data_IF_607987803345
#
_entry.id   IF_607987803345
#
_cell.length_a   1.000
_cell.length_b   1.000
_cell.length_c   1.000
_cell.angle_alpha   90.00
_cell.angle_beta   90.00
_cell.angle_gamma   90.00
#
_symmetry.space_group_name_H-M   'P 1'
#
loop_
_entity.id
_entity.type
_entity.pdbx_description
1 polymer ?
#
# COMPACT_ATOMS: atom_id res chain seq x y z
N UNK A 1 12.55 -25.13 -43.63
CA UNK A 1 11.86 -24.56 -42.89
C UNK A 1 12.61 -23.66 -41.84
N UNK A 2 12.54 -22.38 -41.63
CA UNK A 2 13.27 -21.44 -41.36
C UNK A 2 13.14 -21.01 -39.55
N UNK A 3 14.39 -21.42 -38.99
CA UNK A 3 14.24 -21.11 -37.40
C UNK A 3 13.84 -19.27 -37.50
N UNK A 4 13.61 -19.08 -36.53
CA UNK A 4 13.95 -17.69 -35.85
C UNK A 4 13.69 -17.65 -34.45
N UNK A 5 14.51 -18.26 -33.92
CA UNK A 5 15.32 -17.60 -32.30
C UNK A 5 14.84 -16.03 -32.51
N UNK A 6 13.92 -15.24 -31.64
CA UNK A 6 13.69 -14.13 -30.99
C UNK A 6 14.38 -14.03 -29.56
N UNK A 7 15.45 -13.40 -29.18
CA UNK A 7 16.45 -13.13 -28.49
C UNK A 7 15.73 -12.30 -27.52
N UNK A 8 15.45 -11.79 -26.54
CA UNK A 8 15.32 -10.77 -25.55
C UNK A 8 16.13 -10.79 -24.50
N UNK A 9 17.34 -10.99 -24.76
CA UNK A 9 18.30 -10.90 -23.55
C UNK A 9 17.80 -9.08 -22.60
N UNK A 10 17.82 -9.47 -21.57
CA UNK A 10 18.48 -8.88 -20.22
C UNK A 10 17.93 -9.25 -18.95
N UNK A 11 19.63 -8.73 -18.05
CA UNK A 11 20.10 -9.61 -17.20
C UNK A 11 19.47 -9.13 -15.97
N UNK A 12 19.57 -10.89 -14.88
CA UNK A 12 19.72 -10.66 -13.74
C UNK A 12 20.21 -9.18 -12.72
N UNK A 13 18.65 -9.46 -12.41
CA UNK A 13 18.49 -8.99 -11.00
C UNK A 13 18.04 -10.04 -9.89
N UNK A 14 18.56 -10.70 -9.91
CA UNK A 14 18.37 -11.57 -8.71
C UNK A 14 19.84 -11.47 -7.70
N UNK A 15 19.06 -10.58 -7.03
CA UNK A 15 20.00 -10.14 -5.98
C UNK A 15 19.41 -9.19 -4.90
N UNK A 16 17.83 -9.83 -4.17
CA UNK A 16 17.92 -9.76 -2.80
C UNK A 16 16.31 -10.29 -2.58
N UNK A 17 15.82 -10.98 -1.47
CA UNK A 17 14.83 -11.84 -1.29
C UNK A 17 13.67 -10.84 -1.46
N UNK A 18 12.72 -9.86 -2.11
CA UNK A 18 11.48 -9.31 -1.76
C UNK A 18 10.69 -10.87 -1.91
N UNK A 19 10.20 -11.18 -0.99
CA UNK A 19 8.75 -12.32 -1.04
C UNK A 19 7.84 -11.48 -2.14
N UNK A 20 8.23 -11.91 -3.26
CA UNK A 20 6.98 -11.47 -3.84
C UNK A 20 5.99 -12.42 -3.38
N UNK A 21 5.17 -11.64 -2.94
CA UNK A 21 4.03 -11.93 -2.17
C UNK A 21 3.28 -13.17 -3.23
N UNK A 22 3.49 -14.66 -2.78
CA UNK A 22 3.40 -15.50 -3.47
C UNK A 22 1.92 -16.01 -3.36
N UNK A 23 1.67 -16.18 -5.45
CA UNK A 23 0.54 -16.28 -5.89
C UNK A 23 0.05 -17.69 -5.33
N UNK A 24 -0.45 -17.53 -4.10
CA UNK A 24 -1.08 -18.79 -3.74
C UNK A 24 -2.68 -18.65 -4.55
N UNK A 25 -3.25 -19.37 -5.06
CA UNK A 25 -4.14 -19.42 -5.89
C UNK A 25 -5.06 -20.01 -5.13
N UNK A 26 -5.48 -18.71 -3.94
CA UNK A 26 -6.50 -19.00 -3.30
C UNK A 26 -7.86 -18.47 -3.91
N UNK A 27 -8.70 -18.89 -4.02
CA UNK A 27 -9.83 -18.21 -4.09
C UNK A 27 -10.23 -16.73 -3.97
N UNK A 28 -9.64 -15.75 -4.83
CA UNK A 28 -9.84 -14.79 -4.17
C UNK A 28 -10.65 -13.63 -3.81
N UNK A 29 -10.99 -13.77 -2.81
CA UNK A 29 -12.49 -13.22 -2.34
C UNK A 29 -12.36 -11.66 -1.92
N UNK A 30 -13.27 -11.02 -2.19
CA UNK A 30 -13.27 -9.78 -1.79
C UNK A 30 -13.05 -9.37 -0.31
N UNK A 31 -13.00 -10.78 0.76
CA UNK A 31 -12.50 -10.39 2.13
C UNK A 31 -11.06 -10.67 2.29
N UNK A 32 -10.49 -11.65 1.00
CA UNK A 32 -9.05 -11.72 0.91
C UNK A 32 -8.48 -10.41 0.57
N UNK A 33 -8.48 -9.95 -0.28
CA UNK A 33 -7.86 -8.68 -1.16
C UNK A 33 -8.21 -7.35 0.12
N UNK A 34 -9.37 -7.04 0.97
CA UNK A 34 -9.34 -6.02 2.03
C UNK A 34 -8.68 -6.44 3.30
N UNK A 35 -8.13 -7.99 3.28
CA UNK A 35 -7.55 -8.35 4.36
C UNK A 35 -5.92 -8.44 3.86
N UNK A 36 -5.39 -8.55 2.98
CA UNK A 36 -4.25 -8.31 2.26
C UNK A 36 -3.27 -6.53 2.39
N UNK A 37 -4.89 -6.14 1.62
CA UNK A 37 -4.63 -4.62 1.91
C UNK A 37 -4.43 -3.92 3.32
N UNK A 38 -5.45 -4.46 4.35
CA UNK A 38 -4.83 -4.18 5.72
C UNK A 38 -3.79 -4.36 6.06
N UNK A 39 -3.16 -5.28 5.92
CA UNK A 39 -1.55 -6.02 6.05
C UNK A 39 -0.59 -5.05 5.43
N UNK A 40 -0.76 -4.41 4.62
CA UNK A 40 0.33 -3.44 3.90
C UNK A 40 0.17 -1.99 4.18
N UNK A 41 -0.65 -1.56 4.61
CA UNK A 41 -1.23 -0.26 5.40
C UNK A 41 -0.33 -0.63 6.67
N UNK A 42 -0.94 -1.63 7.07
CA UNK A 42 -0.02 -1.77 8.67
C UNK A 42 1.52 -2.04 8.76
N UNK A 43 1.84 -2.56 7.47
CA UNK A 43 3.54 -2.16 7.13
C UNK A 43 3.78 -0.92 6.91
N UNK A 44 3.52 0.09 5.93
CA UNK A 44 3.91 1.20 6.07
C UNK A 44 3.62 1.80 6.79
N UNK A 45 2.44 1.57 7.96
CA UNK A 45 2.26 2.51 8.96
C UNK A 45 3.66 2.12 10.12
N UNK A 46 3.76 0.92 10.40
CA UNK A 46 5.40 0.54 11.43
C UNK A 46 6.53 1.16 10.63
N UNK A 47 6.32 1.38 9.79
CA UNK A 47 7.97 2.09 8.87
C UNK A 47 7.58 3.05 9.13
N UNK A 48 6.50 4.17 9.14
CA UNK A 48 6.26 5.47 9.25
C UNK A 48 6.61 6.21 10.81
N UNK A 49 6.11 4.96 11.57
CA UNK A 49 5.97 4.97 13.19
C UNK A 49 7.23 4.96 13.73
N UNK A 50 8.01 3.89 12.76
CA UNK A 50 9.45 3.55 13.34
C UNK A 50 10.80 4.37 12.98
N UNK A 51 10.27 5.64 11.66
CA UNK A 51 11.05 5.66 10.68
C UNK A 51 12.38 6.92 11.92
N UNK A 52 12.28 7.49 12.69
CA UNK A 52 13.08 8.31 13.01
C UNK A 52 13.69 7.52 13.87
N UNK A 53 13.90 6.43 14.40
CA UNK A 53 14.73 5.61 15.23
C UNK A 53 15.51 4.25 14.61
N UNK A 54 15.27 4.74 13.22
CA UNK A 54 15.79 3.59 12.08
C UNK A 54 17.22 4.42 12.05
N UNK A 55 18.30 3.38 12.04
CA UNK A 55 19.82 4.22 12.16
C UNK A 55 19.91 4.22 10.00
N UNK A 56 20.71 4.98 10.21
CA UNK A 56 20.75 5.25 8.98
C UNK A 56 21.24 4.14 7.75
N UNK A 57 21.73 3.33 7.89
CA UNK A 57 22.26 2.00 7.43
C UNK A 57 21.46 1.14 6.70
N UNK A 58 20.04 0.90 7.91
CA UNK A 58 18.77 0.23 7.66
C UNK A 58 18.32 1.31 7.03
N UNK A 59 17.82 2.34 7.09
CA UNK A 59 16.72 3.24 6.71
C UNK A 59 16.02 2.73 5.22
N UNK A 60 17.47 2.80 4.28
CA UNK A 60 16.74 2.91 3.01
C UNK A 60 15.96 1.30 2.78
N UNK A 61 16.99 0.05 3.45
CA UNK A 61 16.09 -1.14 3.06
C UNK A 61 15.01 -0.78 3.73
N UNK A 62 14.41 -0.46 4.64
CA UNK A 62 12.84 -0.15 5.37
C UNK A 62 12.06 0.68 4.69
N UNK A 63 13.00 1.53 4.26
CA UNK A 63 11.77 2.40 2.84
C UNK A 63 11.37 1.94 1.88
N UNK A 64 12.54 1.18 1.36
CA UNK A 64 12.64 0.48 0.24
C UNK A 64 11.43 -0.75 0.39
N UNK A 65 11.13 -1.44 1.12
CA UNK A 65 10.21 -2.53 1.93
C UNK A 65 8.96 -1.67 2.03
N UNK A 66 8.65 -0.43 2.46
CA UNK A 66 7.51 0.14 2.78
C UNK A 66 7.11 1.09 1.61
N UNK A 67 7.97 0.94 0.45
CA UNK A 67 7.72 1.56 -0.62
C UNK A 67 6.92 0.02 -1.25
N UNK A 68 7.29 -0.79 -1.25
CA UNK A 68 6.61 -2.08 -1.76
C UNK A 68 5.29 -2.37 -1.57
N UNK A 69 4.92 -2.70 -0.28
CA UNK A 69 3.74 -2.53 0.81
C UNK A 69 3.02 -1.54 0.05
N UNK A 70 3.28 0.02 -0.15
CA UNK A 70 2.74 1.12 -0.44
C UNK A 70 2.31 1.07 -2.24
N UNK A 71 2.64 -0.02 -3.10
CA UNK A 71 2.78 -0.57 -4.80
C UNK A 71 1.35 -1.49 -4.32
N UNK A 72 1.61 -2.00 -3.21
CA UNK A 72 0.96 -3.36 -3.35
C UNK A 72 -0.77 -2.90 -2.74
N UNK A 73 -0.34 -1.54 -2.23
CA UNK A 73 -2.16 -0.92 -1.59
C UNK A 73 -3.21 -0.83 -2.65
N UNK A 74 -2.23 -0.20 -3.84
CA UNK A 74 -2.45 0.10 -5.54
C UNK A 74 -3.30 -1.01 -5.78
N UNK A 75 -2.86 -2.89 -5.56
CA UNK A 75 -3.11 -3.68 -6.52
C UNK A 75 -4.25 -3.76 -5.54
N UNK A 76 -4.52 -4.20 -3.91
CA UNK A 76 -5.50 -4.41 -3.70
C UNK A 76 -6.78 -3.53 -3.84
N UNK A 77 -6.78 -2.12 -3.93
CA UNK A 77 -7.89 -1.52 -4.11
C UNK A 77 -8.48 -1.83 -5.27
N UNK A 78 -7.31 -1.45 -6.67
CA UNK A 78 -7.75 -1.99 -8.03
C UNK A 78 -9.06 -3.32 -7.79
N UNK A 79 -8.37 -4.59 -7.63
CA UNK A 79 -8.80 -5.68 -7.15
C UNK A 79 -10.37 -5.21 -6.56
N UNK A 80 -10.67 -4.38 -5.47
CA UNK A 80 -11.71 -4.20 -4.82
C UNK A 80 -12.76 -3.68 -5.80
N UNK A 81 -11.96 -2.47 -6.27
CA UNK A 81 -12.84 -1.93 -7.50
C UNK A 81 -13.78 -2.97 -8.47
N UNK A 82 -13.16 -3.71 -8.60
CA UNK A 82 -13.46 -4.62 -9.66
C UNK A 82 -14.82 -5.64 -8.83
N UNK A 83 -15.02 -5.91 -7.91
CA UNK A 83 -15.84 -6.14 -7.31
C UNK A 83 -17.20 -5.30 -6.37
N UNK A 84 -16.25 -3.78 -5.96
CA UNK A 84 -17.68 -3.03 -5.63
C UNK A 84 -17.44 -1.78 -5.97
N UNK A 85 -16.68 -1.55 -7.00
CA UNK A 85 -16.20 -0.32 -7.69
C UNK A 85 -17.36 0.91 -7.77
N UNK A 86 -18.77 0.36 -7.75
CA UNK A 86 -19.77 0.99 -8.75
C UNK A 86 -20.91 1.29 -7.77
N UNK A 87 -20.37 1.36 -5.85
CA UNK A 87 -20.72 1.70 -5.03
C UNK A 87 -20.66 3.87 -5.07
N UNK A 88 -21.15 4.30 -4.79
CA UNK A 88 -21.69 6.00 -4.44
C UNK A 88 -20.38 6.15 -3.90
N UNK A 89 -20.56 5.99 -2.39
CA UNK A 89 -19.54 5.99 -1.79
C UNK A 89 -17.91 5.55 -1.81
N UNK A 90 -18.03 4.71 -2.50
CA UNK A 90 -16.35 3.92 -2.91
C UNK A 90 -16.01 4.86 -3.89
N UNK A 91 -16.98 5.30 -5.10
CA UNK A 91 -16.84 6.32 -5.63
C UNK A 91 -15.96 7.62 -5.30
N UNK A 92 -16.59 8.13 -3.98
CA UNK A 92 -16.11 9.48 -3.57
C UNK A 92 -14.90 9.19 -3.07
N UNK A 93 -14.70 7.86 -1.99
CA UNK A 93 -13.32 7.31 -1.42
C UNK A 93 -12.10 7.47 -2.30
N UNK A 94 -12.24 6.44 -3.97
CA UNK A 94 -11.74 6.19 -4.84
C UNK A 94 -11.28 7.62 -5.73
N UNK A 95 -11.67 8.86 -5.63
CA UNK A 95 -11.37 10.19 -5.87
C UNK A 95 -10.76 10.83 -5.21
N UNK A 96 -10.75 10.44 -3.92
CA UNK A 96 -9.54 10.75 -2.95
C UNK A 96 -8.22 10.30 -2.87
N UNK A 97 -8.20 8.85 -3.26
CA UNK A 97 -7.26 7.87 -3.59
C UNK A 97 -6.67 7.51 -4.63
N UNK A 98 -7.41 7.95 -5.86
CA UNK A 98 -6.85 8.37 -7.28
C UNK A 98 -6.93 9.67 -7.49
N UNK A 99 -8.08 10.21 -8.02
CA UNK A 99 -8.25 11.31 -8.78
C UNK A 99 -8.00 12.58 -8.15
N UNK A 100 -7.36 12.88 -6.67
CA UNK A 100 -6.66 13.78 -5.96
C UNK A 100 -5.26 13.50 -6.28
N UNK A 101 -4.78 12.16 -6.32
CA UNK A 101 -3.45 11.50 -6.70
C UNK A 101 -2.59 11.87 -5.43
N UNK A 102 -3.50 10.99 -4.12
CA UNK A 102 -3.14 11.26 -2.75
C UNK A 102 -2.02 10.25 -2.58
N UNK A 103 -2.62 8.71 -3.05
CA UNK A 103 -1.83 7.38 -3.10
C UNK A 103 -0.32 7.67 -4.22
N UNK A 104 -0.38 8.70 -5.23
CA UNK A 104 0.55 8.72 -6.05
C UNK A 104 1.44 10.01 -5.27
N UNK A 105 0.93 10.43 -4.43
CA UNK A 105 2.23 11.61 -3.82
C UNK A 105 2.20 10.54 -2.36
N UNK A 106 2.14 9.65 -2.34
CA UNK A 106 2.96 8.54 -0.73
C UNK A 106 3.81 8.34 -1.50
N UNK A 107 3.67 7.37 -2.87
CA UNK A 107 4.85 6.89 -3.62
C UNK A 107 6.31 7.89 -4.32
N UNK A 108 5.66 8.47 -3.95
CA UNK A 108 6.81 9.56 -5.01
C UNK A 108 7.63 10.00 -3.34
N UNK A 109 6.83 10.50 -2.67
CA UNK A 109 7.78 10.93 -1.41
C UNK A 109 8.45 9.11 -0.47
N UNK A 110 8.06 8.03 -0.76
CA UNK A 110 8.66 6.60 0.00
C UNK A 110 9.21 6.74 -0.92
N UNK A 111 9.53 6.87 -2.50
CA UNK A 111 10.87 6.72 -3.77
C UNK A 111 12.24 8.17 -3.15
N UNK A 112 11.14 9.14 -2.47
CA UNK A 112 12.26 10.17 -2.06
C UNK A 112 13.38 9.49 -1.00
N UNK A 113 12.79 9.08 -0.25
CA UNK A 113 12.93 8.59 1.12
C UNK A 113 13.88 7.25 0.65
N UNK A 114 13.40 6.59 -0.47
CA UNK A 114 14.64 5.45 -0.44
C UNK A 114 15.75 5.82 -1.19
N UNK A 115 15.85 6.97 -2.03
CA UNK A 115 16.96 7.69 -2.40
C UNK A 115 17.87 8.79 -1.90
N UNK A 116 17.45 9.19 -0.85
CA UNK A 116 17.70 10.07 -0.23
C UNK A 116 18.06 9.47 1.07
N UNK A 117 17.64 8.20 1.64
CA UNK A 117 17.59 7.45 2.97
C UNK A 117 17.24 8.83 4.31
N UNK A 118 17.82 8.64 5.21
CA UNK A 118 18.09 9.43 6.48
C UNK A 118 17.74 11.17 5.69
N UNK A 119 18.26 11.79 5.07
CA UNK A 119 18.67 13.05 4.10
C UNK A 119 16.82 13.49 4.38
N UNK A 120 15.75 12.90 4.12
CA UNK A 120 14.87 12.72 3.57
C UNK A 120 13.71 12.82 4.36
N UNK A 121 14.24 12.53 5.64
CA UNK A 121 13.22 12.38 7.18
C UNK A 121 11.76 13.35 7.08
N UNK A 122 12.18 14.16 6.71
CA UNK A 122 10.94 15.30 6.49
C UNK A 122 9.64 14.89 5.87
N UNK A 123 10.34 13.42 4.60
CA UNK A 123 9.12 13.33 4.17
C UNK A 123 7.59 12.36 4.87
N UNK A 124 8.38 11.81 5.88
CA UNK A 124 7.70 10.60 6.71
C UNK A 124 6.84 11.43 7.47
N UNK A 125 6.92 12.65 8.11
CA UNK A 125 5.61 13.46 8.63
C UNK A 125 4.79 14.11 6.80
N UNK A 126 5.33 14.23 5.81
CA UNK A 126 4.18 14.69 5.05
C UNK A 126 3.22 13.25 4.32
N UNK A 127 4.12 12.22 4.43
CA UNK A 127 3.29 10.62 3.96
C UNK A 127 2.23 10.76 5.61
N UNK A 128 2.89 10.71 6.94
CA UNK A 128 1.63 10.74 7.55
C UNK A 128 0.41 11.93 7.70
N UNK A 129 0.73 13.02 7.38
CA UNK A 129 -0.28 13.85 6.85
C UNK A 129 -1.17 13.44 6.28
N UNK A 130 -0.63 13.21 5.01
CA UNK A 130 -1.88 12.65 3.64
C UNK A 130 -2.41 11.14 3.62
N UNK A 131 -1.75 10.37 4.49
CA UNK A 131 -2.16 9.11 5.18
C UNK A 131 -3.04 9.28 5.74
N UNK A 132 -3.09 9.81 7.42
CA UNK A 132 -3.83 10.23 8.09
C UNK A 132 -5.15 11.03 7.70
N UNK A 133 -5.00 12.00 6.91
CA UNK A 133 -6.21 13.50 7.02
C UNK A 133 -7.09 12.91 5.39
N UNK A 134 -6.71 11.70 4.56
CA UNK A 134 -7.04 11.67 3.51
C UNK A 134 -6.98 10.25 3.04
N UNK A 135 -6.18 9.53 3.12
CA UNK A 135 -6.31 8.35 2.20
C UNK A 135 -6.82 7.22 3.66
N UNK A 136 -6.34 7.39 4.82
CA UNK A 136 -6.59 6.16 5.96
C UNK A 136 -8.12 6.46 5.85
N UNK A 137 -8.75 7.39 6.47
CA UNK A 137 -10.48 7.28 6.32
C UNK A 137 -11.05 7.21 5.11
N UNK A 138 -10.65 7.34 3.54
CA UNK A 138 -10.65 6.57 2.49
C UNK A 138 -10.81 5.02 2.66
N UNK A 139 -9.66 4.90 2.77
CA UNK A 139 -9.87 3.54 3.01
C UNK A 139 -10.63 2.76 3.99
N UNK A 140 -11.23 3.43 5.04
CA UNK A 140 -12.21 2.29 6.02
C UNK A 140 -13.58 2.81 5.27
N UNK A 141 -13.47 3.76 4.31
CA UNK A 141 -14.87 3.05 3.54
C UNK A 141 -14.95 1.83 2.96
N UNK A 142 -13.90 1.35 2.18
CA UNK A 142 -13.69 0.44 1.47
C UNK A 142 -13.97 -0.75 2.31
N UNK A 143 -13.53 -0.97 3.55
CA UNK A 143 -13.38 -2.07 4.33
C UNK A 143 -14.44 -2.16 5.10
N UNK A 144 -14.94 -0.55 5.57
CA UNK A 144 -16.66 -0.82 5.88
C UNK A 144 -17.33 -1.74 4.60
N UNK A 145 -17.51 -1.22 3.63
CA UNK A 145 -17.93 -2.15 2.16
C UNK A 145 -17.61 -3.77 2.28
N UNK A 146 -16.66 -3.96 2.47
CA UNK A 146 -16.56 -5.68 2.45
C UNK A 146 -17.14 -6.01 3.84
N UNK A 147 -16.83 -5.32 4.76
CA UNK A 147 -17.63 -6.01 6.67
C UNK A 147 -19.12 -6.11 6.19
N UNK A 148 -19.59 -5.06 5.28
CA UNK A 148 -21.12 -5.10 5.32
C UNK A 148 -22.03 -5.82 4.13
N UNK A 149 -20.71 -6.15 3.52
CA UNK A 149 -21.38 -7.41 2.05
C UNK A 149 -21.87 -8.92 3.08
N UNK A 150 -20.52 -8.93 4.49
CA UNK A 150 -20.81 -10.34 5.07
C UNK A 150 -20.43 -9.81 6.87
N UNK A 151 -21.91 -10.02 7.60
CA UNK A 151 -21.90 -9.98 8.74
C UNK A 151 -20.74 -10.64 9.99
N UNK A 152 -20.25 -12.12 8.93
CA UNK A 152 -19.55 -12.98 9.73
C UNK A 152 -18.08 -12.02 10.23
N UNK A 153 -17.92 -11.18 9.72
CA UNK A 153 -16.40 -10.90 9.85
C UNK A 153 -16.44 -10.04 10.53
N UNK A 154 -15.33 -9.84 11.23
CA UNK A 154 -14.23 -8.45 11.90
C UNK A 154 -14.90 -7.42 11.59
N UNK A 155 -14.98 -6.45 12.16
CA UNK A 155 -14.75 -4.90 11.29
C UNK A 155 -13.51 -4.87 10.96
N UNK A 156 -12.98 -4.48 9.95
CA UNK A 156 -11.78 -4.10 9.46
C UNK A 156 -11.40 -2.88 9.16
N UNK A 157 -10.33 -2.16 9.64
CA UNK A 157 -9.76 -0.70 9.98
C UNK A 157 -8.49 -0.75 9.83
N UNK A 158 -8.35 0.70 8.77
CA UNK A 158 -7.01 0.57 8.02
C UNK A 158 -5.92 0.89 9.56
N UNK A 159 -4.82 0.72 9.74
CA UNK A 159 -3.77 1.02 10.68
C UNK A 159 -3.74 2.46 10.90
N UNK A 160 -3.46 2.99 11.94
CA UNK A 160 -2.92 4.51 12.31
C UNK A 160 -1.64 4.76 12.34
N UNK A 161 -1.04 5.15 12.28
CA UNK A 161 0.66 5.70 12.41
C UNK A 161 0.46 6.57 14.18
N UNK A 162 1.14 6.77 14.86
CA UNK A 162 1.21 7.23 16.09
C UNK A 162 0.81 8.88 15.47
N UNK A 163 0.01 9.59 16.50
CA UNK A 163 -0.46 10.97 16.23
C UNK A 163 -1.82 11.12 15.25
N UNK A 164 -2.04 9.72 14.64
CA UNK A 164 -3.19 9.88 13.32
C UNK A 164 -4.74 9.46 14.38
N UNK A 165 -5.48 10.26 14.59
CA UNK A 165 -6.74 10.67 14.81
C UNK A 165 -8.21 10.07 13.93
N UNK A 166 -8.96 9.38 14.46
CA UNK A 166 -9.12 8.67 15.68
C UNK A 166 -8.52 7.31 15.39
N UNK A 167 -7.67 6.84 16.80
CA UNK A 167 -7.44 5.21 16.96
C UNK A 167 -8.04 4.48 17.16
N UNK A 168 -8.15 3.49 16.47
CA UNK A 168 -8.83 2.17 16.52
C UNK A 168 -8.94 1.38 16.88
#
# INVERSE_FOLDING_TARGET
MKCSIFLYFLPLLQARGYPVHQTFALPTTLLTFASLWAGDIGQVTRFLDQAESISPEDFVARATTALAFQLDEFQFKNSLDGFIGQDPLLRAANQTLIGDGTLDMVVDLLEELVKKGKEGIENVKRINEVRCNRILPAVDVYFNAVTASDASFRRLVAARADGCFPRV
#
